data_IF_216788074509
#
_entry.id   IF_216788074509
#
_cell.length_a   1.000
_cell.length_b   1.000
_cell.length_c   1.000
_cell.angle_alpha   90.00
_cell.angle_beta   90.00
_cell.angle_gamma   90.00
#
_symmetry.space_group_name_H-M   'P 1'
#
loop_
_entity.id
_entity.type
_entity.pdbx_description
1 polymer ?
#
# COMPACT_ATOMS: atom_id res chain seq x y z
N UNK A 1 10.03 -20.10 17.81
CA UNK A 1 9.28 -19.27 18.88
C UNK A 1 9.86 -19.18 19.87
N UNK A 2 10.57 -20.12 20.75
CA UNK A 2 11.25 -20.12 21.69
C UNK A 2 11.84 -18.88 22.37
N UNK A 3 13.01 -18.52 21.52
CA UNK A 3 13.85 -17.34 21.77
C UNK A 3 12.47 -16.09 21.98
N UNK A 4 10.72 -15.89 21.02
CA UNK A 4 10.40 -15.13 21.93
C UNK A 4 9.87 -15.03 22.78
N UNK A 5 9.88 -16.65 23.24
CA UNK A 5 8.86 -16.74 24.62
C UNK A 5 10.22 -16.42 25.67
N UNK A 6 11.19 -16.55 25.45
CA UNK A 6 12.31 -16.35 26.27
C UNK A 6 12.32 -14.77 26.72
N UNK A 7 12.09 -13.90 25.58
CA UNK A 7 12.33 -12.46 25.35
C UNK A 7 10.99 -11.78 25.94
N UNK A 8 9.63 -12.31 26.09
CA UNK A 8 8.43 -11.71 26.64
C UNK A 8 7.32 -12.72 26.19
N UNK A 9 6.56 -13.77 27.08
CA UNK A 9 6.37 -14.74 27.15
C UNK A 9 4.48 -14.19 26.52
N UNK A 10 4.38 -12.83 26.97
CA UNK A 10 2.62 -12.30 26.96
C UNK A 10 2.88 -11.80 25.51
N UNK A 11 3.69 -11.45 24.75
CA UNK A 11 4.07 -11.46 23.29
C UNK A 11 3.59 -12.78 22.17
N UNK A 12 4.58 -13.66 23.40
CA UNK A 12 4.77 -14.70 22.50
C UNK A 12 3.44 -15.50 22.76
N UNK A 13 2.63 -15.67 24.00
CA UNK A 13 1.12 -16.09 23.93
C UNK A 13 0.35 -15.45 22.77
N UNK A 14 0.36 -13.89 22.64
CA UNK A 14 -0.40 -13.32 21.64
C UNK A 14 -0.27 -13.60 20.26
N UNK A 15 1.00 -13.97 19.81
CA UNK A 15 0.88 -14.81 18.78
C UNK A 15 0.93 -15.97 18.46
N UNK A 16 0.69 -17.08 19.43
CA UNK A 16 0.29 -18.34 19.30
C UNK A 16 -1.01 -18.29 19.21
N UNK A 17 -1.85 -17.54 19.66
CA UNK A 17 -3.38 -17.13 19.12
C UNK A 17 -4.02 -17.17 17.48
N UNK A 18 -2.54 -16.16 16.73
CA UNK A 18 -2.33 -15.99 15.99
C UNK A 18 -2.40 -16.65 14.58
N UNK A 19 -2.63 -16.98 13.52
CA UNK A 19 -2.29 -17.46 12.45
C UNK A 19 -1.13 -17.01 11.69
N UNK A 20 0.18 -17.79 11.56
CA UNK A 20 1.34 -17.29 11.31
C UNK A 20 1.19 -16.67 9.63
N UNK A 21 0.20 -16.90 8.95
CA UNK A 21 0.00 -16.43 7.77
C UNK A 21 -0.18 -14.41 7.59
N UNK A 22 -0.67 -14.44 9.22
CA UNK A 22 -1.04 -13.18 9.13
C UNK A 22 0.52 -12.33 9.77
N UNK A 23 1.51 -12.80 10.16
CA UNK A 23 2.47 -12.07 10.97
C UNK A 23 3.78 -12.65 10.56
N UNK A 24 3.69 -13.97 10.11
CA UNK A 24 5.66 -14.26 9.62
C UNK A 24 5.07 -14.22 7.69
N UNK A 25 6.00 -13.45 7.45
CA UNK A 25 6.40 -13.69 5.84
C UNK A 25 6.96 -15.18 4.67
N UNK A 26 7.46 -16.32 5.96
CA UNK A 26 6.87 -17.36 5.47
C UNK A 26 5.70 -17.79 5.07
N UNK A 27 4.68 -17.55 5.79
CA UNK A 27 3.57 -17.75 5.70
C UNK A 27 2.68 -16.90 4.70
N UNK A 28 3.05 -16.28 3.98
CA UNK A 28 2.32 -15.14 3.04
C UNK A 28 2.03 -15.52 1.52
N UNK A 29 0.62 -15.14 1.73
CA UNK A 29 0.50 -16.02 0.33
C UNK A 29 1.26 -14.75 -0.41
N UNK A 30 1.46 -15.69 -1.88
CA UNK A 30 2.38 -14.92 -2.95
C UNK A 30 1.83 -14.00 -4.22
N UNK A 31 0.63 -14.09 -3.91
CA UNK A 31 -0.45 -13.75 -5.13
C UNK A 31 -0.19 -12.42 -5.36
N UNK A 32 -0.40 -11.27 -4.59
CA UNK A 32 -0.40 -9.72 -4.41
C UNK A 32 0.80 -8.72 -4.84
N UNK A 33 2.15 -10.20 -4.78
CA UNK A 33 3.50 -9.41 -4.98
C UNK A 33 3.85 -8.06 -4.31
N UNK A 34 3.29 -8.14 -3.08
CA UNK A 34 3.48 -6.87 -2.58
C UNK A 34 4.50 -7.08 -0.90
N UNK A 35 5.94 -6.59 -1.15
CA UNK A 35 6.58 -6.74 0.07
C UNK A 35 6.17 -5.48 1.59
N UNK A 36 5.44 -4.96 1.37
CA UNK A 36 4.40 -3.72 2.01
C UNK A 36 3.79 -4.19 2.87
N UNK A 37 4.80 -4.56 4.03
CA UNK A 37 3.58 -4.92 5.81
C UNK A 37 3.00 -3.76 6.55
N UNK A 38 2.93 -2.63 6.06
CA UNK A 38 2.87 -1.18 6.85
C UNK A 38 1.65 -0.58 6.10
N UNK A 39 1.40 0.40 7.54
CA UNK A 39 0.06 1.32 7.71
C UNK A 39 0.31 2.29 6.45
N UNK A 40 1.60 2.36 5.95
CA UNK A 40 1.95 3.16 4.80
C UNK A 40 0.89 3.42 3.89
N UNK A 41 -0.07 2.83 3.63
CA UNK A 41 -1.35 2.78 2.60
C UNK A 41 -2.15 3.76 3.28
N UNK A 42 -2.71 3.53 3.99
CA UNK A 42 -3.67 4.69 5.03
C UNK A 42 -3.08 5.85 5.62
N UNK A 43 -1.70 5.84 5.74
CA UNK A 43 -0.73 7.02 6.38
C UNK A 43 -1.17 8.13 5.21
N UNK A 44 -0.64 7.40 3.64
CA UNK A 44 -0.18 8.40 2.18
C UNK A 44 -1.68 9.19 2.19
N UNK A 45 -2.87 7.96 2.31
CA UNK A 45 -3.97 8.38 1.77
C UNK A 45 -4.46 9.58 2.82
N UNK A 46 -4.40 9.07 4.15
CA UNK A 46 -4.85 10.57 5.17
C UNK A 46 -4.25 11.54 4.85
N UNK A 47 -2.82 11.66 4.24
CA UNK A 47 -2.26 12.97 4.50
C UNK A 47 -2.52 13.85 3.05
N UNK A 48 -2.80 12.75 1.74
CA UNK A 48 -3.11 13.06 0.84
C UNK A 48 -4.68 14.09 0.81
N UNK A 49 -5.08 13.33 1.71
CA UNK A 49 -7.19 14.10 1.44
C UNK A 49 -7.23 15.30 2.32
N UNK A 50 -5.93 15.60 3.41
CA UNK A 50 -5.91 16.29 4.46
C UNK A 50 -6.38 18.19 4.30
N UNK A 51 -5.70 18.64 2.78
CA UNK A 51 -6.28 19.41 2.37
C UNK A 51 -7.80 19.69 1.97
N UNK A 52 -8.53 18.53 1.81
CA UNK A 52 -10.14 18.99 1.65
C UNK A 52 -10.90 18.12 2.40
N UNK A 53 -10.39 17.08 3.78
CA UNK A 53 -10.93 16.43 4.55
C UNK A 53 -12.24 18.07 5.41
N UNK A 54 -11.48 19.27 5.81
CA UNK A 54 -11.45 20.29 6.48
C UNK A 54 -12.82 21.28 5.20
N UNK A 55 -13.52 20.69 4.36
CA UNK A 55 -14.34 22.08 3.13
C UNK A 55 -15.24 21.15 3.40
N UNK A 56 -16.44 21.62 3.01
CA UNK A 56 -18.18 21.19 2.91
C UNK A 56 -18.04 19.93 1.47
N UNK A 57 -18.98 19.39 1.99
CA UNK A 57 -18.89 17.73 0.87
C UNK A 57 -18.80 17.60 -0.64
N UNK A 58 -19.16 18.93 -1.24
CA UNK A 58 -19.20 19.18 -2.51
C UNK A 58 -17.42 19.32 -2.64
N UNK A 59 -16.96 20.62 -2.15
CA UNK A 59 -16.02 21.36 -2.44
C UNK A 59 -14.73 19.68 -2.37
N UNK A 60 -14.89 19.03 -0.80
CA UNK A 60 -14.32 17.78 -0.53
C UNK A 60 -13.94 16.96 -1.29
N UNK A 61 -15.22 16.41 -2.36
CA UNK A 61 -15.48 15.69 -3.35
C UNK A 61 -14.83 16.04 -4.42
N UNK A 62 -15.11 17.31 -4.73
CA UNK A 62 -14.28 17.85 -5.98
C UNK A 62 -13.31 18.08 -6.14
N UNK A 63 -12.22 18.76 -4.60
CA UNK A 63 -10.51 18.64 -4.89
C UNK A 63 -10.25 16.92 -4.69
N UNK A 64 -10.91 16.54 -4.20
CA UNK A 64 -10.62 14.70 -4.52
C UNK A 64 -10.20 14.27 -6.10
N UNK A 65 -11.52 14.59 -6.51
CA UNK A 65 -11.36 14.12 -8.02
C UNK A 65 -10.49 15.06 -8.42
N UNK A 66 -10.41 16.04 -9.02
CA UNK A 66 -9.43 17.03 -9.54
C UNK A 66 -7.86 16.60 -9.05
N UNK A 67 -7.64 15.82 -7.78
CA UNK A 67 -6.24 15.54 -7.36
C UNK A 67 -5.72 14.14 -8.28
N UNK A 68 -7.24 13.46 -7.87
CA UNK A 68 -6.97 11.90 -8.50
C UNK A 68 -6.92 12.06 -10.17
N UNK A 69 -7.68 12.95 -10.73
CA UNK A 69 -7.93 12.77 -12.24
C UNK A 69 -5.97 13.69 -12.80
N UNK A 70 -5.85 14.79 -11.42
CA UNK A 70 -4.63 14.93 -12.36
C UNK A 70 -3.28 14.51 -12.24
N UNK A 71 -3.55 13.20 -11.18
CA UNK A 71 -2.58 12.44 -10.86
C UNK A 71 -2.41 11.47 -11.77
N UNK A 72 -3.65 10.73 -11.99
CA UNK A 72 -3.50 9.76 -12.80
C UNK A 72 -3.33 10.13 -14.54
N UNK A 73 -3.76 11.68 -14.94
CA UNK A 73 -2.65 11.89 -16.20
C UNK A 73 -1.23 12.43 -15.72
N UNK A 74 -0.66 12.88 -15.11
CA UNK A 74 0.64 12.59 -14.55
C UNK A 74 1.14 11.15 -14.64
N UNK A 75 0.82 10.01 -13.83
CA UNK A 75 0.98 9.24 -13.72
C UNK A 75 1.36 8.25 -15.40
N UNK A 76 0.16 8.26 -16.37
CA UNK A 76 0.24 7.92 -17.59
C UNK A 76 1.79 8.82 -18.15
N UNK A 77 1.59 9.79 -18.17
CA UNK A 77 2.85 10.90 -18.93
C UNK A 77 4.41 10.19 -18.36
N UNK A 78 4.36 9.88 -17.18
CA UNK A 78 5.78 9.43 -16.74
C UNK A 78 6.18 8.52 -16.44
N UNK A 79 4.78 7.04 -16.99
CA UNK A 79 5.36 6.14 -18.01
C UNK A 79 5.91 5.99 -19.24
N UNK A 80 5.20 7.04 -19.53
CA UNK A 80 5.59 6.81 -21.59
C UNK A 80 7.50 7.27 -21.27
N UNK A 81 7.79 8.19 -20.46
CA UNK A 81 9.56 8.51 -20.46
C UNK A 81 10.44 7.16 -19.46
N UNK A 82 9.47 6.22 -19.28
CA UNK A 82 10.20 4.87 -18.78
C UNK A 82 11.28 4.44 -19.93
N UNK A 83 12.43 4.26 -19.75
CA UNK A 83 13.52 3.64 -20.92
C UNK A 83 13.53 2.23 -19.92
N UNK A 84 13.51 1.65 -19.27
CA UNK A 84 14.09 0.53 -18.33
C UNK A 84 12.56 -0.48 -18.83
N UNK A 85 12.45 -1.62 -18.84
CA UNK A 85 11.64 -3.01 -18.72
C UNK A 85 10.90 -2.81 -17.61
N UNK A 86 11.21 -1.72 -16.39
CA UNK A 86 10.12 -1.69 -15.23
C UNK A 86 10.45 -0.49 -14.88
N UNK A 87 9.33 0.36 -14.04
CA UNK A 87 9.32 1.36 -13.42
C UNK A 87 10.93 1.92 -12.57
N UNK A 88 11.32 3.05 -12.73
CA UNK A 88 12.52 3.59 -11.90
C UNK A 88 12.98 3.14 -10.68
N UNK A 89 11.82 3.10 -9.53
CA UNK A 89 12.03 2.78 -8.09
C UNK A 89 12.25 1.10 -8.47
N UNK A 90 11.65 0.36 -8.80
CA UNK A 90 11.85 -1.16 -9.14
C UNK A 90 13.21 -1.31 -9.85
N UNK A 91 13.98 -0.76 -10.55
CA UNK A 91 15.44 -0.61 -11.50
C UNK A 91 16.28 -0.05 -10.25
N UNK A 92 16.21 0.67 -9.17
CA UNK A 92 17.19 0.99 -8.56
C UNK A 92 17.10 -0.06 -7.49
N UNK A 93 15.67 -0.70 -6.80
CA UNK A 93 15.59 -1.62 -5.75
C UNK A 93 16.67 -3.12 -6.88
N UNK A 94 16.74 -3.28 -7.98
CA UNK A 94 16.83 -4.51 -9.25
C UNK A 94 18.62 -4.06 -8.58
N UNK A 95 19.06 -2.92 -9.14
CA UNK A 95 20.56 -2.28 -9.05
C UNK A 95 21.33 -2.27 -7.69
N UNK A 96 20.61 -2.19 -6.72
CA UNK A 96 21.05 -2.00 -5.06
C UNK A 96 21.11 -4.15 -5.02
N UNK A 97 20.13 -4.56 -5.39
CA UNK A 97 19.96 -5.68 -4.69
C UNK A 97 21.15 -6.63 -5.70
N UNK A 98 21.62 -5.90 -6.61
CA UNK A 98 22.59 -6.74 -7.62
C UNK A 98 24.05 -6.26 -7.04
N UNK A 99 24.12 -5.24 -6.14
CA UNK A 99 25.19 -4.56 -5.69
C UNK A 99 25.42 -5.92 -4.54
N UNK A 100 24.18 -6.83 -3.82
CA UNK A 100 24.85 -7.98 -2.96
C UNK A 100 25.31 -9.36 -3.49
N UNK A 101 24.39 -9.32 -4.65
CA UNK A 101 24.24 -10.63 -5.32
C UNK A 101 26.33 -11.03 -5.63
N UNK A 102 26.66 -10.07 -5.83
CA UNK A 102 28.08 -10.10 -6.24
C UNK A 102 28.88 -11.18 -5.05
N UNK A 103 28.20 -11.38 -3.29
CA UNK A 103 28.64 -11.98 -2.37
C UNK A 103 28.22 -13.63 -2.52
N UNK A 104 27.89 -13.61 -3.41
CA UNK A 104 27.14 -15.28 -4.15
C UNK A 104 28.16 -15.95 -5.40
N UNK A 105 27.73 -17.02 -5.22
CA UNK A 105 27.96 -17.82 -6.09
C UNK A 105 26.83 -18.61 -6.43
N UNK A 106 27.03 -19.16 -8.31
CA UNK A 106 26.01 -19.78 -8.72
C UNK A 106 26.77 -21.26 -9.36
N UNK A 107 25.80 -22.31 -8.86
CA UNK A 107 26.11 -23.49 -9.57
C UNK A 107 25.06 -23.70 -10.48
N UNK A 108 25.00 -24.21 -11.46
CA UNK A 108 24.15 -24.74 -12.30
C UNK A 108 24.04 -26.41 -11.88
N UNK A 109 22.79 -26.57 -11.45
CA UNK A 109 22.18 -27.87 -11.69
C UNK A 109 21.41 -28.53 -12.86
N UNK A 110 20.29 -27.67 -13.38
CA UNK A 110 19.70 -27.78 -14.79
C UNK A 110 20.13 -26.51 -15.15
N UNK A 111 19.16 -25.96 -16.53
CA UNK A 111 18.92 -25.02 -17.33
C UNK A 111 18.74 -23.98 -16.64
N UNK A 112 17.95 -24.17 -15.90
CA UNK A 112 17.13 -22.85 -15.03
C UNK A 112 17.55 -23.07 -13.41
N UNK A 113 17.82 -24.42 -13.15
CA UNK A 113 17.90 -24.76 -11.70
C UNK A 113 19.57 -24.00 -11.57
N UNK A 114 19.46 -23.67 -10.24
CA UNK A 114 20.94 -23.62 -10.03
C UNK A 114 20.93 -23.75 -7.99
N UNK A 115 22.27 -24.30 -7.73
CA UNK A 115 22.37 -24.05 -6.34
C UNK A 115 23.14 -22.75 -6.15
N UNK A 116 22.65 -22.04 -5.03
CA UNK A 116 23.38 -20.42 -4.65
C UNK A 116 24.23 -20.96 -3.41
N UNK A 117 25.70 -20.48 -3.13
CA UNK A 117 26.66 -20.21 -1.95
C UNK A 117 27.04 -18.66 -1.63
N UNK A 118 26.70 -18.58 -0.68
CA UNK A 118 27.25 -16.92 -0.35
C UNK A 118 27.49 -17.12 0.90
N UNK A 119 28.23 -16.41 1.42
CA UNK A 119 28.83 -15.94 3.54
C UNK A 119 27.52 -15.02 3.70
N UNK A 120 26.45 -15.14 3.54
CA UNK A 120 25.33 -14.68 4.43
C UNK A 120 25.31 -15.56 5.61
N UNK A 121 24.22 -14.68 6.35
CA UNK A 121 24.07 -15.78 7.79
C UNK A 121 23.81 -17.24 7.85
N UNK A 122 25.39 -17.80 8.29
CA UNK A 122 24.88 -19.21 8.49
C UNK A 122 25.72 -20.13 7.45
N UNK A 123 26.37 -19.52 6.22
CA UNK A 123 26.60 -19.92 5.30
C UNK A 123 25.58 -20.59 4.10
N UNK A 124 24.20 -19.89 3.82
CA UNK A 124 23.22 -19.94 3.69
C UNK A 124 23.25 -20.48 1.89
N UNK A 125 22.67 -21.52 1.94
CA UNK A 125 22.82 -22.48 0.77
C UNK A 125 21.47 -22.13 0.12
N UNK A 126 20.98 -21.56 -1.26
CA UNK A 126 19.61 -21.61 -1.66
C UNK A 126 19.68 -22.44 -3.37
N UNK A 127 18.18 -22.95 -2.98
CA UNK A 127 18.04 -23.40 -4.65
C UNK A 127 17.13 -22.09 -4.78
N UNK A 128 17.24 -22.13 -6.72
CA UNK A 128 16.65 -21.29 -7.33
C UNK A 128 16.57 -22.23 -8.57
N UNK A 129 14.90 -21.28 -9.14
CA UNK A 129 14.56 -22.15 -10.36
C UNK A 129 14.32 -20.77 -11.12
N UNK A 130 14.98 -20.43 -12.19
CA UNK A 130 15.08 -19.41 -12.66
C UNK A 130 13.46 -19.34 -13.58
N UNK A 131 13.20 -20.83 -14.44
CA UNK A 131 11.88 -21.00 -14.95
C UNK A 131 10.33 -21.06 -14.00
N UNK A 132 10.53 -20.98 -12.85
CA UNK A 132 9.24 -20.84 -12.22
C UNK A 132 9.25 -19.72 -11.36
N UNK A 133 10.38 -18.64 -11.14
CA UNK A 133 10.51 -17.63 -10.66
C UNK A 133 10.33 -17.87 -9.39
N UNK A 134 10.83 -18.52 -8.84
CA UNK A 134 11.48 -19.49 -7.52
C UNK A 134 12.58 -19.59 -6.64
N UNK A 135 12.46 -19.22 -5.47
CA UNK A 135 13.56 -19.28 -4.78
C UNK A 135 13.63 -19.55 -2.98
N UNK A 136 14.36 -20.23 -2.44
CA UNK A 136 13.98 -21.18 -1.10
C UNK A 136 13.32 -20.16 -0.32
N UNK A 137 14.42 -18.83 -0.01
CA UNK A 137 14.38 -17.78 0.06
C UNK A 137 13.05 -16.77 0.16
N UNK A 138 12.12 -17.44 -0.45
CA UNK A 138 10.92 -17.04 -0.44
C UNK A 138 10.52 -15.06 -1.08
N UNK A 139 11.65 -14.32 -0.89
CA UNK A 139 11.48 -13.36 -1.50
C UNK A 139 10.72 -13.17 -2.66
N UNK A 140 11.54 -13.73 -3.54
CA UNK A 140 11.09 -13.31 -4.70
C UNK A 140 9.29 -13.58 -5.25
N UNK A 141 9.22 -14.59 -4.89
CA UNK A 141 7.62 -15.28 -4.90
C UNK A 141 7.03 -13.50 -3.83
N UNK A 142 6.77 -13.88 -2.84
CA UNK A 142 6.71 -12.29 -2.34
C UNK A 142 6.31 -11.17 -2.76
N UNK A 143 7.75 -10.81 -3.27
CA UNK A 143 8.19 -9.67 -3.73
C UNK A 143 7.49 -8.84 -5.63
N UNK A 144 7.42 -9.99 -5.79
CA UNK A 144 7.89 -10.37 -7.40
C UNK A 144 8.95 -9.62 -8.05
N UNK A 145 10.01 -9.18 -7.12
CA UNK A 145 11.01 -8.93 -7.69
C UNK A 145 12.30 -10.04 -7.57
N UNK A 146 13.25 -10.57 -8.24
CA UNK A 146 14.17 -11.22 -7.86
C UNK A 146 14.94 -10.62 -6.75
N UNK A 147 15.05 -11.83 -6.16
CA UNK A 147 15.94 -11.83 -4.96
C UNK A 147 17.43 -11.81 -5.27
N UNK A 148 18.53 -10.99 -4.07
CA UNK A 148 19.89 -11.73 -3.96
C UNK A 148 20.32 -12.76 -4.57
N UNK A 149 19.71 -13.98 -4.54
CA UNK A 149 20.60 -15.23 -5.14
C UNK A 149 19.42 -15.72 -6.63
N UNK A 150 18.64 -14.96 -6.61
CA UNK A 150 17.92 -15.07 -8.56
C UNK A 150 18.78 -14.13 -8.88
N UNK A 151 19.29 -12.78 -8.77
CA UNK A 151 20.08 -12.02 -9.67
C UNK A 151 21.52 -12.74 -9.66
N UNK A 152 21.86 -13.32 -8.67
CA UNK A 152 23.41 -14.03 -9.26
C UNK A 152 22.89 -15.30 -9.89
N UNK A 153 22.21 -16.35 -10.35
CA UNK A 153 21.67 -17.25 -11.16
C UNK A 153 21.54 -16.60 -12.93
N UNK A 154 20.84 -15.06 -12.30
CA UNK A 154 20.40 -14.67 -13.64
C UNK A 154 21.80 -14.16 -14.46
N UNK A 155 23.04 -13.28 -13.77
CA UNK A 155 24.17 -12.67 -13.66
C UNK A 155 24.48 -14.36 -14.44
N UNK A 156 25.01 -15.37 -14.03
CA UNK A 156 25.64 -16.33 -14.70
C UNK A 156 24.81 -16.71 -16.04
N UNK A 157 23.57 -16.28 -16.38
CA UNK A 157 23.21 -16.65 -17.16
C UNK A 157 23.71 -15.16 -18.58
N UNK A 158 24.11 -14.26 -17.92
CA UNK A 158 24.53 -13.30 -18.30
C UNK A 158 22.97 -12.34 -19.04
N UNK A 159 22.03 -12.50 -18.38
CA UNK A 159 20.59 -12.28 -19.04
C UNK A 159 20.16 -10.66 -18.26
N UNK A 160 19.10 -9.94 -18.33
CA UNK A 160 18.71 -8.84 -17.79
C UNK A 160 18.09 -9.57 -16.60
N UNK A 161 18.67 -8.68 -15.18
CA UNK A 161 17.08 -8.91 -14.06
C UNK A 161 16.10 -8.57 -14.29
N UNK A 162 15.68 -7.19 -15.34
CA UNK A 162 14.46 -6.66 -15.06
C UNK A 162 13.49 -7.65 -15.39
N UNK A 163 13.85 -8.76 -16.49
CA UNK A 163 13.33 -9.75 -17.76
C UNK A 163 12.26 -10.29 -16.67
N UNK A 164 12.88 -10.71 -15.24
CA UNK A 164 12.59 -11.67 -14.32
C UNK A 164 11.47 -11.12 -13.13
N UNK A 165 11.36 -9.72 -13.52
CA UNK A 165 10.23 -9.18 -12.40
C UNK A 165 8.62 -9.48 -12.88
N UNK A 166 7.95 -9.74 -11.86
CA UNK A 166 6.74 -10.00 -11.81
C UNK A 166 5.80 -9.30 -13.16
N UNK A 167 4.64 -9.16 -14.05
CA UNK A 167 4.25 -8.86 -14.73
C UNK A 167 3.49 -7.53 -13.84
N UNK A 168 2.76 -7.65 -12.60
CA UNK A 168 2.24 -6.77 -12.58
C UNK A 168 3.27 -5.24 -11.98
N UNK A 169 4.49 -5.40 -12.04
CA UNK A 169 5.71 -4.31 -12.07
C UNK A 169 6.14 -3.90 -12.73
N UNK A 170 5.37 -3.93 -14.49
CA UNK A 170 5.99 -4.14 -15.43
C UNK A 170 5.14 -2.33 -16.02
N UNK A 171 5.45 -1.52 -16.68
CA UNK A 171 4.96 -0.66 -17.40
C UNK A 171 3.88 -0.82 -18.02
N UNK A 172 3.20 -1.70 -18.72
CA UNK A 172 1.98 -2.23 -19.12
C UNK A 172 1.28 -2.54 -18.24
N UNK A 173 1.03 -3.06 -16.80
CA UNK A 173 0.16 -3.27 -15.87
C UNK A 173 -0.05 -1.59 -15.13
N UNK A 174 1.33 -1.10 -14.69
CA UNK A 174 1.44 0.35 -14.69
C UNK A 174 0.75 1.62 -15.51
N UNK A 175 0.32 1.14 -16.85
CA UNK A 175 -0.53 1.69 -17.38
C UNK A 175 -1.90 1.43 -17.53
N UNK A 176 -2.36 0.21 -17.59
CA UNK A 176 -3.17 -0.09 -17.66
C UNK A 176 -4.56 0.17 -16.10
N UNK A 177 -3.44 -0.31 -14.94
CA UNK A 177 -3.82 0.74 -13.39
C UNK A 177 -4.45 1.72 -13.45
N UNK A 178 -3.30 3.14 -14.56
CA UNK A 178 -3.46 4.12 -14.61
C UNK A 178 -4.32 4.68 -15.75
N UNK A 179 -4.63 3.83 -16.57
CA UNK A 179 -5.75 4.15 -17.61
C UNK A 179 -6.80 4.66 -17.89
N UNK A 180 -7.45 4.13 -16.67
CA UNK A 180 -9.09 4.77 -16.56
C UNK A 180 -8.89 6.66 -16.61
N UNK A 181 -10.12 7.58 -17.43
CA UNK A 181 -9.94 8.71 -17.21
C UNK A 181 -11.40 9.27 -16.71
N UNK A 182 -10.71 10.00 -15.32
CA UNK A 182 -11.78 10.74 -14.75
C UNK A 182 -11.99 12.31 -15.61
N UNK A 183 -13.10 12.07 -16.15
CA UNK A 183 -13.31 13.20 -17.11
C UNK A 183 -13.66 14.91 -16.26
N UNK A 184 -13.57 16.05 -17.11
CA UNK A 184 -13.59 17.15 -16.37
C UNK A 184 -15.16 16.98 -16.04
N UNK A 185 -15.66 17.87 -15.12
CA UNK A 185 -17.03 17.95 -14.63
C UNK A 185 -16.84 19.86 -15.33
N UNK A 186 -17.94 19.93 -15.96
CA UNK A 186 -18.05 21.18 -16.50
C UNK A 186 -18.63 21.89 -15.62
N UNK A 187 -18.78 23.51 -15.39
CA UNK A 187 -19.78 24.55 -13.91
C UNK A 187 -21.02 24.28 -13.88
N UNK A 188 -21.64 24.29 -12.70
CA UNK A 188 -22.81 23.42 -12.64
C UNK A 188 -24.25 24.03 -13.24
N UNK A 189 -24.00 25.55 -13.99
CA UNK A 189 -24.72 26.11 -15.05
C UNK A 189 -25.29 25.08 -15.84
N UNK A 190 -23.91 24.42 -15.97
CA UNK A 190 -24.18 23.53 -17.57
C UNK A 190 -24.56 21.81 -17.02
N UNK A 191 -24.96 21.58 -15.68
CA UNK A 191 -25.35 20.28 -15.67
C UNK A 191 -26.95 20.25 -15.98
N UNK A 192 -27.08 18.80 -16.38
CA UNK A 192 -28.60 18.39 -16.38
C UNK A 192 -28.96 18.07 -15.25
N UNK A 193 -30.11 18.84 -15.22
CA UNK A 193 -30.86 18.63 -13.83
C UNK A 193 -31.18 17.17 -13.97
N UNK A 194 -31.06 17.24 -12.69
CA UNK A 194 -31.48 15.88 -12.37
C UNK A 194 -32.70 15.19 -11.33
N UNK A 195 -34.37 15.08 -11.44
CA UNK A 195 -34.96 14.64 -10.14
C UNK A 195 -33.95 13.26 -8.80
N UNK A 196 -33.03 13.64 -8.57
CA UNK A 196 -33.11 12.92 -7.51
C UNK A 196 -33.46 13.49 -6.40
N UNK A 197 -33.99 12.63 -4.93
CA UNK A 197 -34.45 12.74 -3.70
C UNK A 197 -33.16 12.91 -2.88
N UNK A 198 -32.87 13.56 -2.64
CA UNK A 198 -31.66 13.97 -1.52
C UNK A 198 -32.06 13.67 -0.45
N UNK A 199 -31.63 12.61 0.45
CA UNK A 199 -32.16 12.64 1.98
C UNK A 199 -31.09 13.54 2.74
N UNK A 200 -32.12 14.13 3.86
CA UNK A 200 -31.52 15.31 4.51
C UNK A 200 -30.27 14.23 5.76
N UNK A 201 -28.77 14.28 5.91
CA UNK A 201 -28.23 14.13 6.38
C UNK A 201 -28.29 13.18 7.72
N UNK A 202 -28.34 12.24 8.47
CA UNK A 202 -29.01 11.84 9.43
C UNK A 202 -28.75 12.88 10.62
N UNK A 203 -29.05 13.99 11.29
CA UNK A 203 -28.04 14.46 12.44
C UNK A 203 -27.84 13.70 13.35
N UNK A 204 -26.34 14.05 13.70
CA UNK A 204 -25.76 13.36 14.78
C UNK A 204 -25.62 14.98 15.33
N UNK A 205 -25.42 14.95 16.26
CA UNK A 205 -24.99 15.85 17.23
C UNK A 205 -23.44 15.80 17.38
N UNK A 206 -22.63 16.43 17.25
CA UNK A 206 -20.89 16.31 16.74
C UNK A 206 -20.43 16.44 18.27
N UNK A 207 -19.86 14.92 18.70
CA UNK A 207 -18.80 15.10 19.49
C UNK A 207 -17.98 16.69 19.26
N UNK A 208 -17.21 17.76 20.32
CA UNK A 208 -16.81 18.91 19.68
C UNK A 208 -16.18 18.97 19.14
N UNK A 209 -15.41 19.55 18.29
CA UNK A 209 -14.43 19.75 17.06
C UNK A 209 -13.11 18.93 17.92
N UNK A 210 -12.38 17.98 16.95
CA UNK A 210 -11.70 17.18 17.33
C UNK A 210 -10.34 18.18 17.22
N UNK A 211 -9.70 18.60 18.31
CA UNK A 211 -8.39 19.35 18.17
C UNK A 211 -7.27 18.90 16.74
N UNK A 212 -7.14 19.89 15.97
CA UNK A 212 -6.51 19.49 15.26
C UNK A 212 -4.77 18.64 15.53
N UNK A 213 -4.66 19.42 16.57
CA UNK A 213 -3.24 18.56 17.65
C UNK A 213 -3.65 17.96 18.70
N UNK A 214 -2.93 16.92 19.16
CA UNK A 214 -3.11 16.29 20.54
C UNK A 214 -2.92 17.04 21.81
N UNK A 215 -3.46 16.79 22.60
CA UNK A 215 -2.89 17.03 23.88
C UNK A 215 -1.92 16.49 24.39
N UNK A 216 -1.05 17.34 24.64
CA UNK A 216 0.34 16.72 25.35
C UNK A 216 -0.11 16.47 26.66
N UNK A 217 0.10 15.00 27.29
CA UNK A 217 0.36 14.83 28.65
C UNK A 217 1.06 15.55 29.44
N UNK A 218 0.69 15.63 30.96
CA UNK A 218 1.60 16.28 31.92
C UNK A 218 2.58 15.46 32.03
N UNK A 219 4.29 16.34 31.52
CA UNK A 219 5.09 15.42 31.33
C UNK A 219 6.03 15.35 30.40
N UNK A 220 5.42 15.81 29.09
CA UNK A 220 5.94 15.70 27.68
C UNK A 220 6.87 17.24 27.56
N UNK A 221 8.35 16.59 28.01
CA UNK A 221 9.12 17.98 27.85
C UNK A 221 9.22 18.65 26.37
N UNK A 222 8.57 19.44 26.00
CA UNK A 222 9.70 20.07 24.60
C UNK A 222 11.12 20.49 25.15
N UNK A 223 11.80 19.03 24.03
CA UNK A 223 13.48 19.62 23.58
C UNK A 223 13.41 21.33 22.82
N UNK A 224 12.87 22.03 23.62
CA UNK A 224 13.21 23.51 22.79
C UNK A 224 13.56 24.17 23.67
N UNK A 225 14.76 24.93 23.38
CA UNK A 225 15.89 25.83 24.28
C UNK A 225 14.33 26.91 25.12
N UNK A 226 15.00 26.87 26.18
CA UNK A 226 14.00 27.55 27.04
C UNK A 226 13.41 29.14 26.46
N UNK A 227 12.42 30.12 26.49
CA UNK A 227 12.55 31.44 26.17
C UNK A 227 13.04 32.36 26.88
N UNK A 228 12.90 33.05 26.58
CA UNK A 228 13.94 34.17 27.11
C UNK A 228 12.86 35.16 28.22
N UNK A 229 13.68 34.65 29.40
CA UNK A 229 12.83 35.11 30.27
C UNK A 229 11.73 36.18 30.41
N UNK A 230 11.29 36.76 31.15
CA UNK A 230 9.63 37.80 30.98
C UNK A 230 10.35 39.06 31.46
N UNK A 231 10.22 39.66 30.05
CA UNK A 231 10.57 40.87 30.77
C UNK A 231 9.80 42.07 31.88
N UNK A 232 10.48 41.83 32.88
CA UNK A 232 9.99 42.79 33.92
C UNK A 232 8.59 43.87 33.61
N UNK A 233 7.78 44.05 34.38
CA UNK A 233 6.70 44.86 34.21
C UNK A 233 5.32 44.54 33.55
N UNK A 234 4.83 43.27 33.64
CA UNK A 234 3.31 42.98 33.24
C UNK A 234 3.25 42.02 34.69
N UNK A 235 2.11 43.00 35.09
CA UNK A 235 1.13 42.61 36.73
C UNK A 235 -0.03 41.93 36.20
N UNK A 236 -0.30 40.67 36.41
CA UNK A 236 -1.70 39.52 36.15
C UNK A 236 -2.84 40.21 36.10
N UNK A 237 -3.59 40.10 35.13
CA UNK A 237 -4.93 40.71 35.10
C UNK A 237 -6.34 40.48 36.33
N UNK A 238 -5.56 39.76 37.17
CA UNK A 238 -6.38 38.63 38.01
C UNK A 238 -7.23 39.82 38.84
N UNK A 239 -8.45 39.63 39.37
CA UNK A 239 -9.14 40.97 39.97
C UNK A 239 -9.73 42.13 39.95
N UNK A 240 -8.91 42.46 38.11
CA UNK A 240 -9.41 44.21 37.47
C UNK A 240 -11.00 43.79 37.08
N UNK A 241 -11.64 44.92 38.08
CA UNK A 241 -13.10 44.87 37.41
C UNK A 241 -13.40 45.56 36.36
N UNK A 242 -13.33 45.07 34.93
CA UNK A 242 -13.65 45.29 33.61
C UNK A 242 -14.95 46.30 33.74
N UNK A 243 -14.83 47.61 33.14
CA UNK A 243 -15.55 48.79 33.00
C UNK A 243 -15.65 49.19 31.93
N UNK A 244 -16.89 49.07 31.41
CA UNK A 244 -17.65 50.06 29.56
C UNK A 244 -17.31 50.97 29.59
N UNK A 245 -16.21 51.54 28.97
CA UNK A 245 -16.21 52.99 28.58
C UNK A 245 -17.34 53.70 27.35
N UNK A 246 -18.51 53.10 27.23
CA UNK A 246 -19.39 54.01 26.59
C UNK A 246 -20.14 53.60 27.36
N UNK A 247 -20.98 52.48 28.08
CA UNK A 247 -21.98 52.87 29.19
C UNK A 247 -21.62 52.72 31.01
N UNK A 248 -20.27 52.66 31.08
CA UNK A 248 -19.89 52.99 32.41
C UNK A 248 -20.42 51.10 33.22
N UNK A 249 -20.76 50.84 32.41
CA UNK A 249 -21.39 49.07 33.21
C UNK A 249 -20.15 48.10 33.12
N UNK A 250 -19.98 47.67 34.47
CA UNK A 250 -19.36 46.56 34.69
C UNK A 250 -19.81 45.36 33.80
N UNK A 251 -18.41 44.46 33.64
CA UNK A 251 -18.10 43.01 33.05
C UNK A 251 -18.37 43.01 31.59
N UNK A 252 -18.10 43.71 31.03
CA UNK A 252 -17.78 43.79 29.46
C UNK A 252 -17.45 45.29 29.06
N UNK A 253 -16.35 44.84 27.65
CA UNK A 253 -16.09 45.97 27.08
C UNK A 253 -16.51 46.88 25.72
N UNK A 254 -16.27 47.59 24.85
CA UNK A 254 -16.65 48.65 24.19
C UNK A 254 -17.46 47.64 23.31
N UNK A 255 -16.71 46.35 22.81
CA UNK A 255 -17.23 45.56 21.80
C UNK A 255 -18.86 44.96 22.06
N UNK A 256 -18.58 44.17 23.71
CA UNK A 256 -19.88 44.32 24.04
C UNK A 256 -20.91 44.57 24.32
N UNK A 257 -20.62 45.73 24.66
CA UNK A 257 -21.94 46.77 24.85
C UNK A 257 -23.07 46.67 23.82
N UNK A 258 -24.20 46.73 24.94
CA UNK A 258 -25.64 46.63 24.49
C UNK A 258 -25.81 48.21 23.52
N UNK A 259 -25.33 48.66 23.87
CA UNK A 259 -25.82 50.37 22.99
C UNK A 259 -24.60 50.11 21.88
N UNK A 260 -23.65 49.84 21.57
CA UNK A 260 -22.88 49.75 20.38
C UNK A 260 -23.17 48.61 19.86
N UNK A 261 -24.18 47.61 19.97
CA UNK A 261 -24.71 46.67 19.41
C UNK A 261 -25.94 46.82 18.52
N UNK A 262 -27.00 47.83 19.41
CA UNK A 262 -27.90 48.50 18.70
C UNK A 262 -27.63 49.36 17.83
N UNK A 263 -26.22 50.22 17.42
CA UNK A 263 -26.07 51.10 17.02
C UNK A 263 -25.29 50.43 15.71
N UNK A 264 -25.12 49.41 16.18
CA UNK A 264 -24.91 48.50 14.61
C UNK A 264 -26.23 47.55 14.12
N UNK A 265 -27.37 47.74 14.55
CA UNK A 265 -28.39 46.86 14.07
C UNK A 265 -28.91 47.87 13.21
N UNK A 266 -28.87 49.47 14.05
CA UNK A 266 -29.31 50.33 13.03
C UNK A 266 -28.88 50.97 12.02
N UNK A 267 -27.84 50.64 11.97
CA UNK A 267 -26.82 51.00 10.46
C UNK A 267 -26.33 50.07 9.46
N UNK A 268 -27.54 49.27 9.05
CA UNK A 268 -27.88 48.32 8.09
C UNK A 268 -28.92 48.62 7.35
N UNK A 269 -28.66 49.62 6.43
CA UNK A 269 -29.26 49.46 4.71
C UNK A 269 -28.65 50.78 3.98
N UNK A 270 -28.07 50.03 3.38
CA UNK A 270 -27.73 50.99 1.82
C UNK A 270 -26.49 50.73 1.46
N UNK A 271 -26.26 49.96 0.06
CA UNK A 271 -25.41 50.54 -1.32
C UNK A 271 -24.25 49.41 -1.74
N UNK A 272 -24.37 49.71 -2.99
CA UNK A 272 -23.59 49.25 -3.94
C UNK A 272 -22.71 48.70 -4.50
N UNK A 273 -21.95 48.36 -5.32
CA UNK A 273 -21.58 48.45 -6.80
C UNK A 273 -20.04 48.75 -6.52
N UNK A 274 -19.05 48.11 -6.94
CA UNK A 274 -17.57 48.79 -6.93
C UNK A 274 -16.42 47.77 -8.19
N UNK A 275 -17.27 47.16 -9.18
CA UNK A 275 -16.58 46.72 -10.54
C UNK A 275 -15.32 47.42 -10.47
N UNK A 276 -13.87 46.73 -10.83
CA UNK A 276 -12.44 47.32 -11.17
C UNK A 276 -11.94 46.37 -12.21
N UNK A 277 -11.38 46.55 -13.50
CA UNK A 277 -10.96 45.47 -14.72
C UNK A 277 -9.70 45.15 -14.16
N UNK A 278 -9.76 43.99 -14.73
CA UNK A 278 -8.05 43.64 -14.57
C UNK A 278 -7.79 42.87 -16.30
N UNK A 279 -7.25 43.46 -16.66
CA UNK A 279 -6.51 42.88 -18.27
C UNK A 279 -5.27 42.05 -17.68
N UNK A 280 -5.44 40.58 -18.15
CA UNK A 280 -4.68 39.58 -17.92
C UNK A 280 -4.48 38.98 -19.48
N UNK A 281 -3.04 39.24 -20.36
CA UNK A 281 -2.79 39.26 -21.51
C UNK A 281 -2.60 37.45 -21.16
N UNK A 282 -2.95 36.61 -22.46
CA UNK A 282 -2.62 35.11 -22.73
C UNK A 282 -1.51 35.51 -23.37
N UNK A 283 -0.68 34.52 -22.71
CA UNK A 283 0.52 34.00 -23.28
C UNK A 283 0.60 32.57 -24.25
N UNK A 284 0.21 32.66 -25.08
CA UNK A 284 0.18 31.13 -26.47
C UNK A 284 1.45 30.52 -26.00
N UNK A 285 1.46 29.55 -25.86
CA UNK A 285 3.30 28.37 -25.86
C UNK A 285 2.87 27.57 -26.80
N UNK A 286 3.63 27.73 -27.96
CA UNK A 286 4.10 26.75 -29.23
C UNK A 286 4.64 25.35 -28.82
N UNK A 287 3.75 23.90 -29.26
CA UNK A 287 4.08 23.05 -28.80
C UNK A 287 4.85 22.59 -30.29
N UNK A 288 6.21 22.51 -29.89
CA UNK A 288 7.13 21.66 -30.90
C UNK A 288 6.89 20.45 -30.47
N UNK A 289 7.44 19.40 -32.28
CA UNK A 289 6.50 18.32 -32.35
C UNK A 289 8.09 17.22 -31.43
N UNK A 290 7.98 16.38 -30.94
CA UNK A 290 8.78 14.83 -30.53
C UNK A 290 9.51 14.15 -31.36
N UNK A 291 10.67 13.94 -31.15
CA UNK A 291 11.54 13.19 -31.71
C UNK A 291 10.90 11.45 -31.72
N UNK A 292 10.92 10.77 -32.69
CA UNK A 292 10.69 9.13 -33.06
C UNK A 292 11.29 8.74 -32.38
N UNK A 293 11.87 7.97 -31.55
CA UNK A 293 13.41 7.12 -30.90
C UNK A 293 12.64 5.75 -30.34
N UNK A 294 13.09 4.95 -30.87
CA UNK A 294 13.46 3.17 -30.60
C UNK A 294 12.06 2.38 -30.65
N UNK A 295 11.94 2.08 -32.20
CA UNK A 295 11.14 0.18 -32.37
C UNK A 295 11.96 -0.51 -32.04
N UNK A 296 12.85 -1.03 -32.02
CA UNK A 296 13.90 -2.02 -31.97
C UNK A 296 14.16 -2.87 -30.48
N UNK A 297 13.87 -1.85 -28.83
CA UNK A 297 14.05 -2.66 -27.92
C UNK A 297 12.64 -3.15 -27.29
N UNK A 298 11.50 -2.65 -27.57
CA UNK A 298 10.19 -2.77 -27.06
C UNK A 298 9.85 -4.26 -27.78
N UNK A 299 10.43 -4.21 -29.31
CA UNK A 299 10.02 -5.47 -29.99
C UNK A 299 10.77 -6.47 -29.58
N UNK A 300 11.71 -6.45 -28.94
CA UNK A 300 12.83 -7.51 -28.47
C UNK A 300 12.17 -7.90 -26.91
N UNK A 301 11.57 -7.33 -25.98
CA UNK A 301 10.96 -7.76 -25.14
C UNK A 301 9.69 -8.68 -25.39
N UNK A 302 9.24 -8.22 -26.16
CA UNK A 302 7.49 -8.74 -26.45
C UNK A 302 8.00 -10.01 -27.00
N UNK A 303 9.01 -9.89 -27.80
CA UNK A 303 9.58 -11.63 -28.30
C UNK A 303 10.47 -12.73 -26.95
N UNK A 304 10.88 -12.17 -26.22
CA UNK A 304 11.38 -12.69 -25.14
C UNK A 304 10.67 -13.18 -23.88
N UNK A 305 9.47 -11.80 -23.69
CA UNK A 305 8.36 -12.41 -23.08
C UNK A 305 7.14 -13.41 -23.71
N UNK A 306 6.98 -13.08 -24.75
CA UNK A 306 5.96 -14.16 -25.38
C UNK A 306 6.81 -15.92 -25.58
N UNK A 307 8.43 -15.93 -25.64
CA UNK A 307 8.97 -17.21 -25.07
C UNK A 307 9.21 -17.54 -23.50
N UNK A 308 9.30 -16.97 -22.76
CA UNK A 308 9.20 -16.83 -21.69
C UNK A 308 7.76 -17.52 -21.26
N UNK A 309 6.63 -16.49 -21.09
CA UNK A 309 4.89 -17.11 -21.37
C UNK A 309 4.84 -18.34 -21.82
N UNK A 310 5.46 -18.75 -23.32
CA UNK A 310 5.13 -20.08 -24.10
C UNK A 310 5.68 -21.16 -22.72
N UNK A 311 6.96 -20.79 -22.34
CA UNK A 311 8.04 -21.97 -21.32
C UNK A 311 6.85 -21.55 -19.85
N UNK A 312 6.28 -21.16 -19.00
CA UNK A 312 5.63 -20.41 -18.39
C UNK A 312 4.30 -21.80 -18.15
N UNK A 313 3.86 -21.41 -19.46
CA UNK A 313 2.70 -22.54 -19.78
C UNK A 313 2.65 -24.16 -20.26
N UNK A 314 3.86 -24.09 -20.45
CA UNK A 314 4.86 -25.70 -21.11
C UNK A 314 5.16 -26.23 -19.67
N UNK A 315 5.17 -25.19 -18.29
CA UNK A 315 5.51 -26.36 -16.96
C UNK A 315 4.89 -26.64 -16.26
N UNK A 316 3.93 -25.58 -16.06
CA UNK A 316 2.95 -25.51 -15.14
C UNK A 316 1.63 -26.51 -16.11
N UNK A 317 1.59 -27.18 -17.57
CA UNK A 317 1.04 -27.87 -18.06
C UNK A 317 1.87 -29.21 -17.53
N UNK A 318 3.07 -29.23 -17.39
CA UNK A 318 3.46 -30.52 -17.22
C UNK A 318 3.46 -30.84 -15.68
N UNK A 319 3.17 -30.18 -14.94
CA UNK A 319 2.81 -30.13 -13.29
C UNK A 319 1.56 -30.21 -13.16
N UNK A 320 0.62 -31.21 -13.97
CA UNK A 320 -0.92 -31.68 -12.96
C UNK A 320 -0.47 -33.22 -12.25
N UNK A 321 -1.10 -33.10 -11.30
CA UNK A 321 -1.27 -34.33 -9.95
C UNK A 321 -1.33 -35.76 -10.28
N UNK A 322 -0.19 -36.08 -10.71
CA UNK A 322 -0.61 -37.98 -10.51
C UNK A 322 0.19 -38.30 -9.24
N UNK A 323 -0.85 -38.52 -9.02
CA UNK A 323 -1.41 -39.70 -8.39
C UNK A 323 -1.56 -41.55 -9.37
N UNK A 324 -0.33 -41.69 -8.42
CA UNK A 324 -0.31 -42.89 -9.57
C UNK A 324 1.02 -44.24 -9.19
N UNK A 325 0.73 -44.88 -8.41
CA UNK A 325 1.81 -45.97 -8.34
C UNK A 325 1.97 -46.61 -9.21
N UNK A 326 3.18 -46.85 -9.52
CA UNK A 326 3.79 -47.57 -10.08
C UNK A 326 5.05 -48.46 -9.58
N UNK A 327 5.14 -49.66 -9.46
CA UNK A 327 6.51 -50.17 -8.58
C UNK A 327 6.85 -51.03 -9.78
N UNK A 328 7.93 -50.45 -10.04
CA UNK A 328 9.26 -51.73 -10.98
C UNK A 328 9.85 -52.34 -10.24
N UNK A 329 10.36 -53.39 -10.36
CA UNK A 329 11.24 -53.99 -9.15
C UNK A 329 12.95 -54.02 -9.67
N UNK A 330 13.58 -53.93 -8.48
CA UNK A 330 14.63 -53.92 -8.40
C UNK A 330 15.29 -55.56 -7.81
N UNK A 331 15.79 -56.07 -8.70
CA UNK A 331 16.08 -57.66 -8.26
C UNK A 331 17.53 -57.59 -7.30
N UNK A 332 17.19 -58.29 -6.00
CA UNK A 332 18.21 -59.10 -4.86
C UNK A 332 17.38 -59.85 -3.99
N UNK A 333 17.83 -60.73 -4.09
CA UNK A 333 17.40 -62.21 -3.51
C UNK A 333 18.37 -62.00 -2.21
N UNK A 334 17.61 -61.84 -0.67
CA UNK A 334 18.14 -62.44 0.42
C UNK A 334 17.40 -63.56 0.98
N UNK A 335 18.78 -64.45 1.78
CA UNK A 335 18.50 -65.64 2.34
C UNK A 335 17.57 -66.71 3.07
N UNK A 336 17.04 -67.28 2.78
CA UNK A 336 15.77 -68.10 3.62
C UNK A 336 16.30 -68.57 5.24
N UNK A 337 15.12 -68.16 6.21
CA UNK A 337 14.84 -69.26 7.05
C UNK A 337 13.49 -68.73 7.51
N UNK A 338 12.46 -69.88 7.65
CA UNK A 338 11.04 -70.25 7.88
C UNK A 338 10.84 -70.26 9.16
N UNK A 339 9.38 -69.64 9.34
CA UNK A 339 8.80 -69.92 10.36
C UNK A 339 7.05 -69.21 10.42
N UNK A 340 5.81 -69.98 10.03
CA UNK A 340 4.90 -70.10 10.65
C UNK A 340 3.99 -68.87 10.56
N UNK A 341 2.53 -68.62 9.99
CA UNK A 341 1.39 -67.90 10.15
C UNK A 341 0.68 -68.82 11.36
N UNK A 342 -0.55 -68.29 11.07
CA UNK A 342 -1.61 -66.95 11.32
C UNK A 342 -2.17 -66.55 12.08
N UNK A 343 -2.73 -65.05 11.93
CA UNK A 343 -4.66 -64.79 11.88
C UNK A 343 -5.21 -63.42 12.02
N UNK A 344 -5.94 -63.21 11.35
CA UNK A 344 -7.27 -62.30 11.40
C UNK A 344 -6.77 -60.29 11.56
N UNK A 345 -7.46 -59.37 11.06
CA UNK A 345 -8.63 -59.44 10.49
C UNK A 345 -9.05 -58.34 9.98
N UNK A 346 -9.95 -58.12 8.89
CA UNK A 346 -10.43 -56.96 8.07
C UNK A 346 -11.13 -55.82 8.85
N UNK A 347 -11.04 -54.12 8.93
CA UNK A 347 -12.15 -53.78 9.23
C UNK A 347 -11.97 -52.28 8.16
N UNK A 348 -13.12 -52.38 7.36
CA UNK A 348 -13.59 -51.60 6.54
C UNK A 348 -13.86 -49.97 6.92
N UNK A 349 -13.42 -49.11 6.51
CA UNK A 349 -13.90 -47.48 6.94
C UNK A 349 -15.00 -46.90 5.98
N UNK A 350 -16.29 -46.99 6.91
CA UNK A 350 -17.55 -46.42 5.98
C UNK A 350 -17.86 -44.42 5.99
N UNK A 351 -17.45 -44.03 4.73
CA UNK A 351 -17.71 -42.51 4.56
C UNK A 351 -19.67 -41.88 5.57
N UNK A 352 -19.28 -41.03 5.94
CA UNK A 352 -20.58 -40.22 6.37
C UNK A 352 -20.34 -39.02 6.10
N UNK A 353 -21.76 -39.20 5.13
CA UNK A 353 -22.33 -37.35 4.53
C UNK A 353 -22.01 -36.02 5.30
N UNK A 354 -22.25 -34.81 4.61
CA UNK A 354 -22.04 -33.59 5.03
C UNK A 354 -23.33 -32.99 6.11
N UNK A 355 -23.39 -32.70 7.50
CA UNK A 355 -24.23 -31.80 7.89
C UNK A 355 -24.29 -30.39 7.36
N UNK A 356 -25.77 -29.63 7.07
CA UNK A 356 -25.96 -28.38 6.79
C UNK A 356 -26.20 -27.78 7.74
N UNK A 357 -26.44 -26.49 7.91
CA UNK A 357 -26.18 -25.55 9.18
C UNK A 357 -27.58 -25.24 9.70
N UNK A 358 -27.72 -25.35 11.12
CA UNK A 358 -28.57 -24.68 11.47
C UNK A 358 -28.54 -22.92 11.92
N UNK A 359 -29.50 -22.04 11.58
CA UNK A 359 -30.18 -20.79 12.05
C UNK A 359 -29.96 -21.04 13.57
N UNK A 360 -29.18 -20.06 14.42
CA UNK A 360 -29.97 -19.57 15.38
C UNK A 360 -29.25 -17.66 16.06
N UNK A 361 -30.52 -16.90 15.92
CA UNK A 361 -30.03 -15.66 16.42
C UNK A 361 -30.20 -15.22 17.42
N UNK A 362 -29.76 -14.06 17.81
CA UNK A 362 -29.41 -13.04 18.82
C UNK A 362 -28.50 -13.34 20.30
N UNK A 363 -27.49 -13.20 20.92
CA UNK A 363 -27.69 -11.45 21.55
C UNK A 363 -26.54 -10.98 21.96
N UNK A 364 -26.71 -9.67 22.75
CA UNK A 364 -25.56 -9.40 23.19
C UNK A 364 -23.87 -9.37 22.59
N UNK A 365 -22.60 -8.30 23.39
CA UNK A 365 -23.15 -7.11 23.68
C UNK A 365 -21.33 -6.46 23.22
N UNK A 366 -22.08 -4.69 23.64
CA UNK A 366 -20.20 -3.54 23.56
C UNK A 366 -19.22 -4.66 24.46
N UNK A 367 -18.55 -4.93 24.28
CA UNK A 367 -16.74 -3.55 24.91
C UNK A 367 -15.75 -3.21 23.50
#
# INVERSE_FOLDING_TARGET
>A
MDALRELDEDAWLWFQDKSPAQWSRAFFRDESKCDILLNNMCESFNSAILPARDKPILTMLEKIRMDMMVKNANRRVVCEKWKDFVGPRIKKIIDKIGQRATQYRAHRSGEFIFQIIGTGEGGSKHAVDLGLHTCTCKRWQLSGIPCVHAICAIRFKKQEAALYCDDFLMPSSYMEAYNPIIYPIAREDNWELVDYSIAPPPYKQQAGRPKMKRHKKPGEKENHPPPPTPKEGKLSKAGIKMFCKICGQQGHNKLGCPITKAKKAAAGEGTSSGAAPNKRQRNEVNRAAAPKGSTNVKDQVIRSRKTWKKIKQTVESTSGPNVGASTSQSNQQPPTQSSQNPAAGSAQWKESEPMQPSQASSEYAAF
#
